data_IF_239097661249
#
_entry.id   IF_239097661249
#
_cell.length_a   1.000
_cell.length_b   1.000
_cell.length_c   1.000
_cell.angle_alpha   90.00
_cell.angle_beta   90.00
_cell.angle_gamma   90.00
#
_symmetry.space_group_name_H-M   'P 1'
#
loop_
_entity.id
_entity.type
_entity.pdbx_description
1 polymer ?
#
# COMPACT_ATOMS: atom_id res chain seq x y z
N UNK A 1 -14.69 1.14 18.79
CA UNK A 1 -13.53 0.34 18.52
C UNK A 1 -12.92 0.81 19.74
N UNK A 2 -13.75 0.42 21.08
CA UNK A 2 -12.56 0.05 22.40
C UNK A 2 -13.07 -1.49 22.56
N UNK A 3 -12.28 -2.15 23.00
CA UNK A 3 -11.21 -3.44 23.64
C UNK A 3 -11.43 -4.12 22.32
N UNK A 4 -10.29 -3.96 21.22
CA UNK A 4 -9.48 -4.81 20.81
C UNK A 4 -8.59 -5.62 21.24
N UNK A 5 -8.03 -4.64 22.96
CA UNK A 5 -6.73 -5.17 23.61
C UNK A 5 -7.52 -5.40 24.72
N UNK A 6 -7.25 -7.08 25.80
CA UNK A 6 -7.21 -7.26 26.95
C UNK A 6 -6.44 -5.61 27.72
N UNK A 7 -7.39 -5.11 29.01
CA UNK A 7 -6.91 -4.57 29.66
C UNK A 7 -6.00 -5.08 30.77
N UNK A 8 -5.21 -6.59 30.43
CA UNK A 8 -4.39 -7.06 31.27
C UNK A 8 -2.83 -6.30 31.70
N UNK A 9 -2.63 -6.35 32.82
CA UNK A 9 -1.00 -6.22 33.07
C UNK A 9 -0.17 -6.28 31.88
N UNK A 10 0.27 -5.65 31.50
CA UNK A 10 1.22 -5.71 30.06
C UNK A 10 3.15 -5.82 31.31
N UNK A 11 3.67 -6.93 30.67
CA UNK A 11 4.68 -7.55 31.05
C UNK A 11 5.66 -7.35 29.96
N UNK A 12 7.04 -6.67 30.21
CA UNK A 12 8.24 -6.92 29.23
C UNK A 12 8.86 -8.47 29.32
N UNK A 13 9.14 -8.24 27.76
CA UNK A 13 9.96 -9.85 27.53
C UNK A 13 10.99 -9.54 26.56
N UNK A 14 11.83 -9.85 27.24
CA UNK A 14 12.64 -10.86 26.11
C UNK A 14 12.89 -11.56 24.86
N UNK A 15 13.06 -11.49 23.45
CA UNK A 15 12.68 -12.62 22.84
C UNK A 15 13.05 -14.06 22.81
N UNK A 16 13.92 -14.08 23.57
CA UNK A 16 14.30 -15.09 24.49
C UNK A 16 13.53 -15.77 25.55
N UNK A 17 12.66 -15.05 26.78
CA UNK A 17 11.76 -15.48 27.62
C UNK A 17 10.31 -15.63 26.47
N UNK A 18 9.94 -14.98 25.65
CA UNK A 18 8.65 -15.30 25.41
C UNK A 18 8.84 -16.63 24.31
N UNK A 19 10.05 -16.50 23.55
CA UNK A 19 10.30 -18.20 22.67
C UNK A 19 10.10 -18.90 23.97
N UNK A 20 10.96 -18.99 24.53
CA UNK A 20 10.74 -20.40 25.96
C UNK A 20 9.68 -20.26 26.55
N UNK A 21 8.91 -19.67 27.01
CA UNK A 21 7.32 -19.62 27.31
C UNK A 21 6.51 -20.34 26.27
N UNK A 22 6.67 -20.06 24.99
CA UNK A 22 5.74 -20.44 24.02
C UNK A 22 6.38 -21.59 23.62
N UNK A 23 7.77 -22.30 23.68
CA UNK A 23 8.18 -23.73 23.79
C UNK A 23 7.46 -24.26 25.10
N UNK A 24 7.33 -24.16 25.77
CA UNK A 24 6.67 -24.59 27.14
C UNK A 24 5.42 -25.27 27.19
N UNK A 25 4.36 -24.11 26.23
CA UNK A 25 2.83 -24.66 25.83
C UNK A 25 3.07 -26.23 25.20
N UNK A 26 3.85 -25.67 23.86
CA UNK A 26 4.40 -26.49 22.74
C UNK A 26 4.62 -27.71 23.29
N UNK A 27 5.79 -28.15 24.32
CA UNK A 27 6.14 -29.24 24.62
C UNK A 27 4.63 -30.11 25.21
N UNK A 28 4.04 -29.00 26.50
CA UNK A 28 3.31 -29.56 26.82
C UNK A 28 1.60 -30.27 26.54
N UNK A 29 1.72 -30.00 24.92
CA UNK A 29 0.67 -30.10 24.15
C UNK A 29 -0.69 -29.21 24.49
N UNK A 30 -0.48 -27.93 25.30
CA UNK A 30 -1.57 -26.97 25.42
C UNK A 30 -1.71 -26.21 24.30
N UNK A 31 -2.61 -26.46 23.29
CA UNK A 31 -2.45 -25.40 22.16
C UNK A 31 -3.15 -24.36 22.77
N UNK A 32 -4.64 -24.33 22.99
CA UNK A 32 -4.84 -23.47 23.64
C UNK A 32 -4.17 -21.63 24.39
N UNK A 33 -3.31 -22.36 25.39
CA UNK A 33 -2.24 -21.31 25.66
C UNK A 33 -1.35 -21.01 25.06
N UNK A 34 -0.71 -21.75 23.85
CA UNK A 34 -0.02 -21.16 23.58
C UNK A 34 -0.71 -20.58 22.21
N UNK A 35 -1.61 -20.91 21.23
CA UNK A 35 -2.41 -19.50 20.31
C UNK A 35 -2.62 -18.07 21.05
N UNK A 36 -3.24 -18.43 22.44
CA UNK A 36 -3.06 -17.00 23.36
C UNK A 36 -2.09 -16.27 23.60
N UNK A 37 -1.05 -17.03 23.93
CA UNK A 37 0.42 -16.74 24.51
C UNK A 37 0.92 -15.69 22.98
N UNK A 38 1.39 -16.63 21.96
CA UNK A 38 2.00 -16.38 20.82
C UNK A 38 0.84 -15.40 20.07
N UNK A 39 -0.63 -15.23 19.80
CA UNK A 39 -1.15 -13.83 19.11
C UNK A 39 -1.64 -12.93 20.03
N UNK A 40 -1.66 -13.04 21.37
CA UNK A 40 -2.30 -11.82 22.00
C UNK A 40 -1.76 -11.48 23.13
N UNK A 41 -0.20 -12.40 23.18
CA UNK A 41 0.83 -12.32 24.87
C UNK A 41 0.34 -12.88 25.78
N UNK A 42 -1.29 -13.46 25.91
CA UNK A 42 -1.76 -13.79 27.29
C UNK A 42 -1.22 -15.20 27.60
N UNK A 43 -0.92 -14.68 28.98
CA UNK A 43 -0.80 -15.83 29.70
C UNK A 43 -1.44 -16.02 31.06
N UNK A 44 -1.14 -16.75 32.28
CA UNK A 44 -1.29 -16.75 33.03
C UNK A 44 -0.01 -17.07 33.95
N UNK A 45 0.11 -15.70 34.85
CA UNK A 45 1.28 -15.70 35.53
C UNK A 45 1.06 -16.66 37.01
N UNK A 46 1.91 -17.39 37.22
CA UNK A 46 2.36 -18.55 38.17
C UNK A 46 2.84 -18.23 39.48
N UNK A 47 3.52 -17.37 38.75
CA UNK A 47 4.50 -16.61 40.03
C UNK A 47 4.26 -15.82 40.91
N UNK A 48 3.08 -15.31 40.30
CA UNK A 48 2.09 -13.75 41.05
C UNK A 48 1.67 -14.10 41.84
N UNK A 49 1.39 -15.29 42.10
CA UNK A 49 0.57 -15.94 43.22
C UNK A 49 0.65 -16.00 44.32
N UNK A 50 2.42 -16.06 44.71
CA UNK A 50 3.20 -16.35 45.60
C UNK A 50 3.64 -14.79 46.43
N UNK A 51 3.14 -13.82 46.14
CA UNK A 51 3.52 -12.36 46.39
C UNK A 51 2.34 -11.59 47.05
N UNK A 52 1.16 -11.91 46.99
CA UNK A 52 0.41 -10.86 47.40
C UNK A 52 -0.70 -11.38 48.86
N UNK A 53 0.59 -10.95 49.64
CA UNK A 53 0.06 -11.17 51.11
C UNK A 53 -0.67 -9.57 51.82
N UNK A 54 -1.75 -9.20 50.98
CA UNK A 54 -3.08 -8.46 51.07
C UNK A 54 -4.00 -8.63 50.78
N UNK A 55 -5.30 -9.01 51.68
CA UNK A 55 -6.26 -9.18 52.47
C UNK A 55 -7.15 -8.24 51.28
N UNK A 56 -7.73 -8.83 50.71
CA UNK A 56 -9.52 -9.35 50.60
C UNK A 56 -9.88 -9.42 48.86
N UNK A 57 -11.53 -9.81 49.15
CA UNK A 57 -12.29 -10.38 48.03
C UNK A 57 -11.79 -12.06 47.71
N UNK A 58 -12.61 -13.07 48.15
CA UNK A 58 -13.31 -14.03 47.94
C UNK A 58 -13.87 -14.03 46.96
N UNK A 59 -13.38 -14.33 45.43
CA UNK A 59 -14.28 -14.71 44.52
C UNK A 59 -13.48 -14.65 43.58
N UNK A 60 -12.29 -14.99 42.69
CA UNK A 60 -11.50 -15.44 41.89
C UNK A 60 -10.33 -16.46 42.10
N UNK A 61 -10.58 -17.98 42.23
CA UNK A 61 -9.08 -18.41 42.58
C UNK A 61 -8.00 -19.04 41.34
N UNK A 62 -8.18 -17.53 39.94
CA UNK A 62 -6.97 -18.02 39.05
C UNK A 62 -6.20 -16.96 39.03
N UNK A 63 -4.97 -17.60 38.85
CA UNK A 63 -3.53 -16.99 38.42
C UNK A 63 -3.98 -15.58 37.87
N UNK A 64 -3.15 -14.37 37.83
CA UNK A 64 -3.28 -13.16 37.28
C UNK A 64 -2.76 -13.58 36.07
N UNK A 65 -4.21 -13.06 34.89
CA UNK A 65 -3.64 -12.55 33.84
C UNK A 65 -3.04 -12.00 33.32
N UNK A 66 -1.85 -11.89 32.17
CA UNK A 66 -1.12 -10.92 32.25
C UNK A 66 -0.68 -11.07 30.28
N UNK A 67 -0.31 -9.75 29.94
CA UNK A 67 0.38 -9.73 28.40
C UNK A 67 1.74 -9.68 28.43
N UNK A 68 2.28 -10.36 28.24
CA UNK A 68 3.64 -9.89 27.10
C UNK A 68 3.90 -9.14 26.30
N UNK A 69 4.76 -7.97 25.80
CA UNK A 69 4.98 -7.18 25.94
C UNK A 69 6.65 -7.62 25.04
N UNK A 70 6.78 -7.96 23.90
CA UNK A 70 8.05 -8.16 22.86
C UNK A 70 9.06 -6.40 23.26
N UNK A 71 9.90 -6.62 23.76
CA UNK A 71 10.68 -5.49 23.64
C UNK A 71 12.11 -5.60 23.19
N UNK A 72 12.15 -4.63 22.09
CA UNK A 72 13.16 -5.03 21.13
C UNK A 72 14.57 -4.29 21.50
N UNK A 73 14.22 -3.68 22.85
CA UNK A 73 15.42 -2.79 23.25
C UNK A 73 15.94 -3.70 24.32
N UNK A 74 15.33 -4.37 24.82
CA UNK A 74 16.39 -5.59 25.38
C UNK A 74 17.48 -5.62 25.17
N UNK A 75 16.99 -6.65 24.26
CA UNK A 75 18.71 -7.00 23.59
C UNK A 75 19.19 -6.50 22.78
N UNK A 76 19.36 -4.91 22.30
CA UNK A 76 19.92 -3.96 21.62
C UNK A 76 21.38 -4.40 21.87
N UNK A 77 21.77 -4.70 20.61
CA UNK A 77 23.40 -5.35 19.89
C UNK A 77 23.98 -3.95 20.38
N UNK A 78 25.37 -3.55 20.27
CA UNK A 78 26.10 -2.29 20.11
C UNK A 78 26.06 -1.96 18.78
N UNK A 79 26.36 -0.97 18.31
CA UNK A 79 26.79 -0.15 17.18
C UNK A 79 27.33 -0.97 16.51
N UNK A 80 28.69 -1.65 16.84
CA UNK A 80 29.57 -1.70 15.83
C UNK A 80 29.87 -3.61 15.89
N UNK A 81 28.12 -4.24 16.23
CA UNK A 81 28.37 -5.62 15.90
C UNK A 81 27.99 -6.12 14.57
N UNK A 82 28.43 -7.43 14.57
CA UNK A 82 28.92 -7.09 12.90
C UNK A 82 27.27 -7.75 12.50
N UNK A 83 26.07 -6.82 12.24
CA UNK A 83 24.94 -7.94 11.12
C UNK A 83 25.05 -7.24 10.43
N UNK A 84 24.43 -8.66 9.27
CA UNK A 84 24.26 -8.57 8.32
C UNK A 84 22.28 -7.98 8.28
N UNK A 85 21.93 -6.82 7.65
CA UNK A 85 21.03 -6.13 7.43
C UNK A 85 19.77 -6.57 6.43
N UNK A 86 19.10 -7.29 6.20
CA UNK A 86 18.24 -7.34 4.73
C UNK A 86 16.83 -6.37 4.71
N UNK A 87 17.04 -5.77 3.72
CA UNK A 87 15.40 -5.21 3.53
C UNK A 87 14.66 -5.58 2.65
N UNK A 88 13.26 -6.27 2.99
CA UNK A 88 12.14 -6.45 1.81
C UNK A 88 11.60 -4.90 1.30
N UNK A 89 11.40 -4.78 0.24
CA UNK A 89 11.09 -3.73 0.38
C UNK A 89 9.55 -4.28 -1.21
N UNK A 90 8.29 -4.14 -0.50
CA UNK A 90 7.18 -4.23 -1.26
C UNK A 90 7.15 -3.61 -2.43
N UNK A 91 6.97 -1.98 -2.42
CA UNK A 91 7.49 -1.57 -3.37
C UNK A 91 7.63 -0.31 -3.53
N UNK A 92 8.43 0.43 -5.32
CA UNK A 92 9.29 1.71 -4.79
C UNK A 92 8.10 2.49 -5.97
N UNK A 93 8.10 3.83 -5.29
CA UNK A 93 7.44 4.52 -5.73
C UNK A 93 8.63 6.03 -6.42
N UNK A 94 8.63 5.93 -7.56
CA UNK A 94 9.26 7.34 -8.30
C UNK A 94 8.36 8.19 -8.89
N UNK A 95 8.63 9.85 -8.40
CA UNK A 95 7.90 10.60 -9.48
C UNK A 95 9.01 12.09 -10.16
N UNK A 96 8.54 11.81 -10.82
CA UNK A 96 9.59 12.45 -12.16
C UNK A 96 9.00 13.39 -13.57
N UNK A 97 9.29 14.21 -13.80
CA UNK A 97 8.96 14.74 -14.84
C UNK A 97 9.71 14.30 -16.19
N UNK A 98 10.61 13.70 -15.94
CA UNK A 98 11.35 12.74 -16.83
C UNK A 98 11.44 11.35 -16.27
N UNK A 99 10.64 10.37 -16.61
CA UNK A 99 10.39 8.97 -16.71
C UNK A 99 11.52 8.10 -17.86
N UNK A 100 13.31 8.16 -17.11
CA UNK A 100 13.82 6.69 -17.81
C UNK A 100 13.66 5.59 -17.49
N UNK A 101 12.62 4.70 -18.49
CA UNK A 101 12.99 3.11 -18.36
C UNK A 101 14.28 2.28 -19.42
N UNK A 102 14.75 1.75 -18.82
CA UNK A 102 15.58 0.44 -19.09
C UNK A 102 15.13 -0.83 -19.48
N UNK A 103 14.12 -0.54 -20.77
CA UNK A 103 13.35 -1.24 -21.14
C UNK A 103 12.09 -0.83 -22.20
N UNK A 104 11.56 -1.85 -22.82
CA UNK A 104 10.44 -1.73 -23.68
C UNK A 104 9.55 -1.57 -22.68
N UNK A 105 8.66 -0.41 -23.00
CA UNK A 105 7.31 0.19 -22.51
C UNK A 105 6.44 -0.39 -23.55
N UNK A 106 5.33 -0.78 -22.78
CA UNK A 106 3.99 -1.15 -23.37
C UNK A 106 3.15 0.34 -23.16
N UNK A 107 2.58 0.95 -23.92
CA UNK A 107 1.50 2.16 -24.29
C UNK A 107 0.03 1.31 -23.70
N UNK A 108 -0.49 2.29 -23.44
CA UNK A 108 -2.08 1.75 -23.09
C UNK A 108 -2.87 3.05 -24.15
N UNK A 109 -3.31 2.33 -25.51
CA UNK A 109 -4.29 3.76 -26.08
C UNK A 109 -4.96 4.11 -25.13
N UNK A 110 -5.90 3.45 -24.49
CA UNK A 110 -7.17 3.46 -23.52
C UNK A 110 -6.73 2.91 -22.01
N UNK A 111 -6.43 3.17 -21.65
CA UNK A 111 -5.79 3.01 -19.59
C UNK A 111 -7.46 2.53 -19.13
N UNK A 112 -6.58 1.38 -18.68
CA UNK A 112 -7.57 0.64 -18.25
C UNK A 112 -7.84 2.00 -16.87
N UNK A 113 -9.31 1.80 -16.29
CA UNK A 113 -9.71 2.50 -15.09
C UNK A 113 -9.81 2.03 -13.72
N UNK A 114 -9.44 1.12 -13.90
CA UNK A 114 -8.85 -0.24 -12.57
C UNK A 114 -7.35 0.28 -12.01
N UNK A 115 -6.71 0.88 -13.21
CA UNK A 115 -5.48 1.62 -12.72
C UNK A 115 -5.34 2.50 -12.57
N UNK A 116 -6.28 3.58 -12.72
CA UNK A 116 -6.32 4.98 -11.75
C UNK A 116 -5.93 5.22 -10.37
N UNK A 117 -4.87 6.06 -9.60
CA UNK A 117 -4.65 6.04 -8.58
C UNK A 117 -5.54 6.71 -7.57
N UNK A 118 -6.58 5.43 -6.74
CA UNK A 118 -7.61 6.03 -6.31
C UNK A 118 -7.56 6.44 -5.13
N UNK A 119 -6.27 5.68 -4.42
CA UNK A 119 -6.12 5.64 -2.72
C UNK A 119 -4.99 6.26 -2.36
N UNK A 120 -4.62 6.99 -1.20
CA UNK A 120 -3.06 7.59 -0.97
C UNK A 120 -2.19 7.08 -0.54
N UNK A 121 -1.43 7.10 -1.28
CA UNK A 121 0.52 6.92 -1.39
C UNK A 121 1.13 7.59 -0.34
N UNK A 122 0.14 8.51 0.27
CA UNK A 122 1.24 9.11 1.46
C UNK A 122 2.11 10.58 1.00
N UNK A 123 2.09 10.36 -0.54
CA UNK A 123 2.83 11.56 -1.10
C UNK A 123 1.66 12.69 -1.47
N UNK A 124 2.32 13.89 -1.60
CA UNK A 124 1.56 15.17 -1.84
C UNK A 124 2.52 16.04 -2.79
N UNK A 125 2.03 16.65 -3.80
CA UNK A 125 2.24 17.71 -4.42
C UNK A 125 1.38 18.95 -4.49
N UNK A 126 2.15 20.05 -4.84
CA UNK A 126 2.10 21.56 -4.80
C UNK A 126 0.97 22.39 -5.76
N UNK A 127 0.21 22.44 -5.58
CA UNK A 127 -0.71 22.87 -6.47
C UNK A 127 -0.87 24.64 -6.66
N UNK A 128 -0.67 24.86 -7.18
CA UNK A 128 -0.55 26.98 -6.99
C UNK A 128 -2.30 27.02 -7.66
N UNK A 129 -3.15 27.87 -6.58
CA UNK A 129 -4.23 28.32 -6.91
C UNK A 129 -4.25 29.63 -6.53
N UNK A 130 -4.31 30.90 -7.76
CA UNK A 130 -4.04 32.14 -7.14
C UNK A 130 -3.07 32.28 -6.84
N UNK A 131 -3.06 32.84 -5.73
CA UNK A 131 -2.24 32.95 -4.95
C UNK A 131 -1.35 32.14 -3.58
N UNK A 132 -2.55 31.22 -3.84
CA UNK A 132 -2.32 30.05 -2.59
C UNK A 132 -1.71 28.90 -3.09
N UNK A 133 -0.89 28.46 -2.53
CA UNK A 133 -0.11 27.02 -2.67
C UNK A 133 -0.70 25.68 -1.29
N UNK A 134 -1.42 25.41 -2.40
CA UNK A 134 -1.99 23.99 -1.76
C UNK A 134 -1.84 22.56 -1.96
N UNK A 135 -1.30 21.98 -1.10
CA UNK A 135 -0.82 20.60 -0.90
C UNK A 135 -1.67 19.38 -0.87
N UNK A 136 -1.83 18.75 -2.18
CA UNK A 136 -3.01 17.96 -2.63
C UNK A 136 -2.24 16.64 -2.64
N UNK A 137 -3.12 15.66 -2.71
CA UNK A 137 -2.45 13.80 -2.24
C UNK A 137 -2.88 13.80 -3.90
N UNK A 138 -1.78 13.34 -4.26
CA UNK A 138 -1.73 13.05 -5.54
C UNK A 138 -2.80 11.77 -6.46
N UNK A 139 -3.63 10.96 -5.49
CA UNK A 139 -4.61 10.07 -6.08
C UNK A 139 -6.41 10.86 -5.85
N UNK A 140 -5.94 12.42 -5.73
CA UNK A 140 -6.89 13.28 -5.53
C UNK A 140 -6.73 14.12 -7.07
N UNK A 141 -5.59 14.21 -7.80
CA UNK A 141 -5.10 14.89 -8.55
C UNK A 141 -5.81 14.05 -9.85
N UNK A 142 -5.88 14.61 -11.20
CA UNK A 142 -6.70 13.96 -12.15
C UNK A 142 -5.29 13.15 -12.62
N UNK A 143 -6.21 11.72 -12.95
CA UNK A 143 -4.49 10.63 -13.23
C UNK A 143 -5.08 9.48 -14.26
N UNK A 144 -4.23 8.82 -14.80
CA UNK A 144 -4.36 7.57 -15.23
C UNK A 144 -2.91 6.92 -15.80
N UNK A 145 -3.24 5.59 -15.66
CA UNK A 145 -1.71 4.60 -16.13
C UNK A 145 -1.38 4.95 -17.68
N UNK A 146 -0.98 5.43 -17.87
CA UNK A 146 -0.17 5.27 -19.54
C UNK A 146 0.30 4.11 -19.91
N UNK A 147 0.70 3.38 -18.70
CA UNK A 147 1.84 1.89 -19.41
C UNK A 147 2.74 1.26 -18.51
N UNK A 148 2.89 0.32 -18.78
CA UNK A 148 3.55 -0.57 -18.01
C UNK A 148 5.33 -0.77 -18.27
N UNK A 149 6.12 -1.63 -17.46
CA UNK A 149 7.61 -1.75 -18.49
C UNK A 149 7.86 -3.02 -17.18
N UNK A 150 8.63 -4.03 -18.20
CA UNK A 150 9.05 -5.11 -17.06
C UNK A 150 7.65 -5.85 -16.70
N UNK A 151 7.39 -6.72 -15.80
CA UNK A 151 6.68 -7.43 -15.01
C UNK A 151 5.37 -6.99 -13.79
N UNK A 152 6.07 -5.80 -13.37
CA UNK A 152 5.49 -5.26 -12.31
C UNK A 152 5.81 -3.57 -12.00
N UNK A 153 6.31 -2.92 -13.12
CA UNK A 153 6.08 -1.16 -13.13
C UNK A 153 4.88 -1.00 -14.08
N UNK A 154 4.58 -0.07 -12.82
CA UNK A 154 3.30 0.72 -13.95
C UNK A 154 4.02 2.33 -14.00
N UNK A 155 3.40 3.02 -15.29
CA UNK A 155 3.73 4.31 -15.53
C UNK A 155 2.86 5.31 -15.20
N UNK A 156 2.41 6.00 -14.36
CA UNK A 156 0.87 6.94 -14.08
C UNK A 156 1.42 8.79 -14.89
N UNK A 157 0.47 9.09 -15.68
CA UNK A 157 0.57 10.47 -15.76
C UNK A 157 -0.32 10.91 -15.31
N UNK A 158 -0.01 12.49 -14.10
CA UNK A 158 -1.13 12.94 -13.37
C UNK A 158 -1.11 14.10 -14.40
N UNK A 159 -2.23 15.71 -14.08
CA UNK A 159 -2.88 16.43 -14.74
C UNK A 159 -3.03 17.73 -13.73
N UNK A 160 -1.63 18.12 -13.25
CA UNK A 160 -2.38 18.93 -11.56
C UNK A 160 -2.92 20.23 -12.26
N UNK A 161 -3.09 20.55 -13.60
CA UNK A 161 -3.53 21.95 -13.97
C UNK A 161 -5.21 21.62 -14.57
N UNK A 162 -5.89 20.15 -14.71
CA UNK A 162 -7.52 19.73 -14.23
C UNK A 162 -7.64 19.76 -12.69
N UNK A 163 -6.82 19.80 -11.67
CA UNK A 163 -7.65 19.28 -10.51
C UNK A 163 -8.07 20.84 -10.21
N UNK A 164 -9.36 20.95 -8.60
CA UNK A 164 -9.89 21.43 -8.63
C UNK A 164 -9.96 21.37 -7.10
N UNK A 165 -10.45 22.35 -6.10
CA UNK A 165 -10.61 22.21 -4.54
C UNK A 165 -12.44 21.28 -4.62
N UNK A 166 -13.07 20.65 -5.78
CA UNK A 166 -14.32 20.57 -5.67
C UNK A 166 -14.62 19.20 -5.00
N UNK A 167 -14.41 18.49 -3.46
CA UNK A 167 -14.16 17.05 -3.24
C UNK A 167 -14.80 16.48 -3.94
N UNK A 168 -15.91 16.56 -4.70
CA UNK A 168 -16.39 15.16 -5.97
C UNK A 168 -16.26 15.25 -7.26
N UNK A 169 -15.36 16.03 -7.63
CA UNK A 169 -14.52 16.18 -8.80
C UNK A 169 -14.14 14.52 -9.04
N UNK A 170 -14.51 13.42 -10.12
CA UNK A 170 -13.92 12.68 -10.06
C UNK A 170 -11.95 12.58 -10.66
N UNK A 171 -11.31 11.97 -9.98
CA UNK A 171 -10.14 11.79 -10.11
C UNK A 171 -9.40 11.07 -11.28
N UNK A 172 -10.59 11.08 -12.17
CA UNK A 172 -10.19 10.38 -14.06
C UNK A 172 -10.65 11.61 -14.75
N UNK A 173 -10.05 11.50 -15.69
CA UNK A 173 -10.31 12.33 -16.96
C UNK A 173 -11.44 12.05 -17.55
N UNK A 174 -12.51 12.85 -18.34
CA UNK A 174 -13.21 12.55 -19.03
C UNK A 174 -13.06 12.07 -20.38
N UNK A 175 -14.12 11.49 -21.17
CA UNK A 175 -14.21 11.15 -22.27
C UNK A 175 -13.45 11.74 -23.31
N UNK A 176 -14.04 12.84 -23.10
CA UNK A 176 -13.34 14.15 -24.14
C UNK A 176 -11.99 14.54 -23.73
N UNK A 177 -11.53 14.55 -22.65
CA UNK A 177 -10.14 14.86 -22.38
C UNK A 177 -9.23 13.89 -22.59
N UNK A 178 -9.40 12.55 -22.72
CA UNK A 178 -8.87 11.23 -22.91
C UNK A 178 -8.98 11.68 -24.14
N UNK A 179 -9.78 11.79 -25.49
CA UNK A 179 -10.29 12.22 -26.71
C UNK A 179 -8.76 13.40 -27.04
N UNK A 180 -8.66 14.30 -26.57
CA UNK A 180 -7.86 14.99 -26.50
C UNK A 180 -6.58 14.63 -27.07
N UNK A 181 -6.18 13.95 -25.41
CA UNK A 181 -5.05 13.25 -24.74
C UNK A 181 -4.62 12.33 -25.79
N UNK A 182 -5.30 11.42 -26.50
CA UNK A 182 -4.97 10.84 -27.78
C UNK A 182 -4.38 11.83 -28.80
N UNK A 183 -5.61 12.30 -29.10
CA UNK A 183 -5.27 13.16 -30.45
C UNK A 183 -4.18 13.68 -30.85
N UNK A 184 -4.04 14.66 -29.64
CA UNK A 184 -3.18 16.02 -30.20
C UNK A 184 -1.76 15.39 -29.28
N UNK A 185 -2.11 14.44 -28.12
CA UNK A 185 -0.67 14.79 -27.52
C UNK A 185 0.05 12.67 -27.74
N UNK A 186 -0.28 11.79 -27.75
CA UNK A 186 0.12 10.40 -27.78
C UNK A 186 0.73 9.81 -29.36
N UNK A 187 -0.25 10.56 -29.89
CA UNK A 187 -0.38 9.67 -31.43
C UNK A 187 0.39 10.56 -31.96
N UNK A 188 0.46 11.79 -32.52
CA UNK A 188 1.61 12.88 -32.38
C UNK A 188 2.96 12.79 -31.99
N UNK A 189 2.86 12.17 -30.66
CA UNK A 189 4.21 11.93 -30.08
C UNK A 189 4.68 10.66 -30.42
N UNK A 190 4.08 9.35 -30.87
CA UNK A 190 4.38 8.67 -31.35
C UNK A 190 4.97 8.71 -32.43
N UNK A 191 3.93 9.41 -33.78
CA UNK A 191 4.74 9.89 -34.93
C UNK A 191 5.82 10.31 -35.05
N UNK A 192 6.21 11.10 -34.40
CA UNK A 192 7.56 11.61 -34.33
C UNK A 192 8.41 10.61 -34.14
N UNK A 193 8.68 10.25 -33.21
CA UNK A 193 9.42 9.38 -32.56
C UNK A 193 9.74 7.73 -33.25
N UNK A 194 8.79 7.16 -33.51
CA UNK A 194 8.79 6.01 -34.70
C UNK A 194 8.01 6.22 -35.63
N UNK A 195 8.08 7.07 -36.25
CA UNK A 195 7.23 6.91 -37.52
C UNK A 195 6.03 6.77 -38.07
N UNK A 196 5.47 7.44 -38.87
CA UNK A 196 3.99 6.52 -39.61
C UNK A 196 3.49 5.24 -39.82
N UNK A 197 4.38 4.33 -39.96
CA UNK A 197 4.49 3.38 -40.48
C UNK A 197 3.84 2.57 -39.14
N UNK A 198 3.96 2.89 -37.97
CA UNK A 198 4.01 2.86 -36.61
C UNK A 198 2.73 3.13 -36.43
N UNK A 199 2.61 4.57 -36.34
CA UNK A 199 1.25 4.95 -36.17
C UNK A 199 0.07 4.71 -37.13
N UNK A 200 0.51 3.85 -38.23
CA UNK A 200 -0.69 3.53 -39.05
C UNK A 200 -1.73 2.08 -38.32
N UNK A 201 -0.93 1.61 -37.55
CA UNK A 201 -1.07 0.95 -36.81
C UNK A 201 -2.12 0.76 -35.71
N UNK A 202 -1.91 2.34 -35.23
CA UNK A 202 -2.88 2.98 -33.94
C UNK A 202 -4.20 3.12 -34.69
N UNK A 203 -4.73 2.99 -33.72
CA UNK A 203 -6.35 3.62 -34.06
C UNK A 203 -6.28 5.31 -34.42
N UNK A 204 -7.23 5.63 -35.50
CA UNK A 204 -6.74 6.85 -35.84
C UNK A 204 -7.89 7.85 -34.97
N UNK A 205 -8.58 7.76 -34.14
CA UNK A 205 -9.25 8.42 -32.84
C UNK A 205 -9.73 7.49 -31.25
N UNK A 206 -9.69 8.49 -30.83
CA UNK A 206 -10.02 7.68 -29.49
C UNK A 206 -11.47 7.27 -29.10
N UNK A 207 -12.02 7.30 -30.26
CA UNK A 207 -13.55 6.91 -30.30
C UNK A 207 -13.47 5.74 -31.02
N UNK A 208 -12.34 5.30 -32.09
CA UNK A 208 -12.15 4.12 -32.37
C UNK A 208 -11.39 2.96 -31.77
N UNK A 209 -10.82 3.62 -31.13
CA UNK A 209 -10.32 2.43 -30.11
C UNK A 209 -11.36 2.07 -29.06
N UNK A 210 -11.76 2.85 -28.31
CA UNK A 210 -12.85 2.65 -27.03
C UNK A 210 -14.04 1.35 -28.01
N UNK A 211 -14.16 1.72 -29.49
CA UNK A 211 -15.23 0.81 -29.96
C UNK A 211 -14.37 -0.22 -29.97
N UNK A 212 -13.39 -0.31 -30.80
CA UNK A 212 -12.38 -1.58 -30.26
C UNK A 212 -12.10 -2.36 -29.27
N UNK A 213 -12.34 -1.64 -27.94
CA UNK A 213 -11.90 -2.11 -26.79
C UNK A 213 -13.04 -2.61 -26.09
N UNK A 214 -14.27 -2.08 -26.33
CA UNK A 214 -15.51 -2.44 -26.17
C UNK A 214 -15.90 -3.80 -26.22
N UNK A 215 -16.22 -4.59 -25.43
CA UNK A 215 -16.74 -6.23 -25.70
C UNK A 215 -18.40 -5.64 -25.37
N UNK A 216 -18.91 -6.53 -26.35
CA UNK A 216 -20.49 -6.92 -26.60
C UNK A 216 -21.38 -6.78 -25.46
N UNK A 217 -20.31 -6.99 -24.06
CA UNK A 217 -21.29 -6.91 -22.80
C UNK A 217 -21.04 -5.68 -21.95
N UNK A 218 -20.48 -4.68 -22.54
CA UNK A 218 -20.22 -3.29 -21.63
C UNK A 218 -19.07 -3.38 -21.10
N UNK A 219 -18.01 -4.38 -21.03
CA UNK A 219 -17.07 -4.18 -20.33
C UNK A 219 -15.80 -3.74 -21.62
N UNK A 220 -14.45 -3.63 -21.53
CA UNK A 220 -13.84 -3.55 -22.22
C UNK A 220 -12.35 -4.96 -23.06
N UNK A 221 -11.97 -4.91 -23.45
CA UNK A 221 -10.98 -6.06 -23.83
C UNK A 221 -9.69 -5.23 -24.72
N UNK A 222 -8.72 -5.32 -23.68
CA UNK A 222 -7.25 -5.12 -23.71
C UNK A 222 -6.75 -6.16 -24.46
N UNK A 223 -6.85 -6.45 -25.40
CA UNK A 223 -5.78 -7.85 -26.50
C UNK A 223 -4.60 -6.81 -26.59
N UNK A 224 -3.45 -7.02 -25.96
CA UNK A 224 -1.98 -6.82 -26.65
C UNK A 224 -2.21 -7.25 -27.68
#
# INVERSE_FOLDING_TARGET
MADLYASNPTVSFTLSEFTARASAYCNAGDQDSFIRFVLNGEYVDVDASSESDSESDSNSGGSPLRQAFLDPIQNIVASDHPLTVSHDYDSAIGISDDILVDGPITIHTIPHSSHDLTSSIHMKYPITCGDTVTRVDYHRIPNFELGIFGSRHHIHIFFPGLWSEDPNRAHRLTAEQRALWYEHGIRPAIRRLLGEAIVSEWPATYNSERRRAEKNRGGYSWST
#
